data_IF_832534887561
#
_entry.id   IF_832534887561
#
_cell.length_a   1.000
_cell.length_b   1.000
_cell.length_c   1.000
_cell.angle_alpha   90.00
_cell.angle_beta   90.00
_cell.angle_gamma   90.00
#
_symmetry.space_group_name_H-M   'P 1'
#
loop_
_entity.id
_entity.type
_entity.pdbx_description
1 polymer ?
#
# COMPACT_ATOMS: atom_id res chain seq x y z
N UNK A 1 -25.44 -6.44 -19.71
CA UNK A 1 -23.65 -6.59 -19.67
C UNK A 1 -23.29 -6.86 -19.06
N UNK A 2 -22.52 -8.27 -19.17
CA UNK A 2 -21.74 -8.60 -17.65
C UNK A 2 -21.19 -7.26 -16.59
N UNK A 3 -21.18 -7.70 -15.60
CA UNK A 3 -20.33 -6.42 -14.76
C UNK A 3 -18.82 -6.61 -14.89
N UNK A 4 -18.10 -6.15 -15.18
CA UNK A 4 -16.62 -5.93 -15.06
C UNK A 4 -16.63 -6.43 -13.59
N UNK A 5 -15.36 -7.75 -13.70
CA UNK A 5 -14.85 -8.33 -12.17
C UNK A 5 -13.36 -7.35 -11.91
N UNK A 6 -13.47 -7.59 -10.57
CA UNK A 6 -11.80 -7.28 -10.14
C UNK A 6 -10.80 -8.21 -9.54
N UNK A 7 -9.91 -8.14 -9.77
CA UNK A 7 -8.70 -9.23 -9.70
C UNK A 7 -7.40 -8.69 -8.84
N UNK A 8 -7.41 -8.73 -7.39
CA UNK A 8 -6.32 -8.19 -6.95
C UNK A 8 -5.07 -9.28 -6.75
N UNK A 9 -4.03 -8.94 -7.08
CA UNK A 9 -2.80 -9.29 -7.14
C UNK A 9 -1.92 -8.96 -6.25
N UNK A 10 -2.68 -9.98 -5.05
CA UNK A 10 -1.77 -10.09 -3.73
C UNK A 10 -2.34 -10.73 -2.51
N UNK A 11 -1.39 -11.62 -1.82
CA UNK A 11 -1.49 -11.98 -0.66
C UNK A 11 -1.93 -11.27 1.10
N UNK A 12 -1.54 -9.73 0.69
CA UNK A 12 -1.64 -9.04 1.93
C UNK A 12 -3.36 -8.64 2.40
N UNK A 13 -3.19 -9.57 3.73
CA UNK A 13 -4.94 -9.34 4.22
C UNK A 13 -5.12 -7.51 4.44
N UNK A 14 -4.63 -6.83 4.87
CA UNK A 14 -4.76 -5.43 4.90
C UNK A 14 -5.46 -4.86 3.43
N UNK A 15 -5.18 -5.55 2.50
CA UNK A 15 -5.52 -5.15 0.97
C UNK A 15 -6.66 -5.46 1.07
N UNK A 16 -6.80 -7.29 1.20
CA UNK A 16 -7.63 -7.76 0.99
C UNK A 16 -9.20 -7.18 1.40
N UNK A 17 -8.63 -6.61 3.08
CA UNK A 17 -9.53 -5.61 4.09
C UNK A 17 -10.42 -4.73 3.57
N UNK A 18 -9.50 -4.04 2.73
CA UNK A 18 -9.69 -2.37 2.20
C UNK A 18 -10.53 -2.79 0.88
N UNK A 19 -10.42 -3.55 0.25
CA UNK A 19 -11.18 -3.91 -0.70
C UNK A 19 -12.51 -4.96 -0.46
N UNK A 20 -12.56 -5.45 0.35
CA UNK A 20 -13.98 -5.84 1.02
C UNK A 20 -15.19 -4.83 1.64
N UNK A 21 -14.54 -3.21 1.49
CA UNK A 21 -15.64 -1.97 2.05
C UNK A 21 -16.29 -1.74 0.79
N UNK A 22 -16.26 -2.43 -0.13
CA UNK A 22 -17.23 -2.06 -1.57
C UNK A 22 -17.78 -3.37 -1.78
N UNK A 23 -18.72 -3.21 -2.67
CA UNK A 23 -19.45 -4.47 -3.04
C UNK A 23 -18.89 -4.66 -4.79
N UNK A 24 -17.90 -5.17 -5.03
CA UNK A 24 -17.23 -5.90 -5.75
C UNK A 24 -17.29 -6.74 -6.27
N UNK A 25 -17.05 -7.54 -7.08
CA UNK A 25 -16.79 -8.65 -7.65
C UNK A 25 -15.76 -9.08 -7.61
N UNK A 26 -15.09 -9.17 -6.41
CA UNK A 26 -13.87 -9.52 -5.69
C UNK A 26 -12.97 -10.80 -6.37
N UNK A 27 -12.11 -11.14 -6.83
CA UNK A 27 -11.09 -12.37 -7.32
C UNK A 27 -9.45 -11.94 -6.24
N UNK A 28 -9.70 -12.49 -5.67
CA UNK A 28 -8.14 -12.78 -5.16
C UNK A 28 -7.05 -13.37 -5.54
N UNK A 29 -5.93 -13.26 -6.07
CA UNK A 29 -4.48 -13.98 -6.87
C UNK A 29 -3.34 -13.85 -6.20
N UNK A 30 -2.15 -14.79 -5.70
CA UNK A 30 -1.25 -14.68 -5.40
C UNK A 30 -0.28 -14.20 -6.49
N UNK A 31 0.42 -13.35 -6.31
CA UNK A 31 1.25 -12.51 -7.25
C UNK A 31 2.86 -13.43 -6.65
N UNK A 32 3.08 -14.31 -7.46
CA UNK A 32 5.08 -14.64 -7.29
C UNK A 32 5.83 -14.09 -8.52
N UNK A 33 6.71 -12.81 -7.66
CA UNK A 33 7.23 -12.35 -8.30
C UNK A 33 8.44 -12.28 -7.41
N UNK A 34 9.64 -11.81 -8.00
CA UNK A 34 10.92 -11.90 -7.51
C UNK A 34 10.89 -10.21 -6.71
N UNK A 35 10.81 -10.31 -5.55
CA UNK A 35 10.81 -8.80 -4.45
C UNK A 35 12.11 -8.37 -4.51
N UNK A 36 13.30 -8.91 -4.76
CA UNK A 36 14.73 -8.24 -4.68
C UNK A 36 15.15 -7.18 -5.41
N UNK A 37 15.25 -6.70 -4.43
CA UNK A 37 16.24 -4.97 -5.04
C UNK A 37 16.93 -5.29 -6.25
N UNK A 38 17.13 -4.24 -7.21
CA UNK A 38 18.35 -4.91 -8.44
C UNK A 38 19.61 -3.89 -7.58
N UNK A 39 20.62 -4.04 -8.07
CA UNK A 39 22.05 -3.32 -7.89
C UNK A 39 21.59 -1.65 -8.51
N UNK A 40 21.93 -0.47 -7.53
CA UNK A 40 21.65 1.06 -7.18
C UNK A 40 20.09 1.44 -7.85
N UNK A 41 18.78 0.37 -7.73
CA UNK A 41 18.04 0.35 -7.73
C UNK A 41 17.59 1.75 -6.78
N UNK A 42 16.52 3.14 -7.15
CA UNK A 42 16.64 3.58 -6.09
C UNK A 42 14.52 3.51 -6.00
N UNK A 43 14.26 3.68 -4.36
CA UNK A 43 13.23 3.23 -4.05
C UNK A 43 11.79 3.67 -4.54
N UNK A 44 11.78 4.82 -5.39
CA UNK A 44 10.81 5.04 -6.42
C UNK A 44 10.16 3.96 -7.45
N UNK A 45 12.01 3.36 -7.82
CA UNK A 45 11.54 2.57 -9.07
C UNK A 45 11.25 1.14 -9.00
N UNK A 46 11.86 1.04 -7.80
CA UNK A 46 12.10 -0.80 -6.90
C UNK A 46 9.87 -0.97 -6.56
N UNK A 47 9.55 0.60 -5.96
CA UNK A 47 8.50 0.12 -5.60
C UNK A 47 7.14 0.15 -6.61
N UNK A 48 7.89 0.80 -7.60
CA UNK A 48 7.10 0.80 -9.37
C UNK A 48 6.79 -0.16 -10.00
N UNK A 49 8.38 -0.63 -10.08
CA UNK A 49 8.66 -2.32 -10.40
C UNK A 49 7.62 -3.19 -10.13
N UNK A 50 7.47 -3.49 -8.64
CA UNK A 50 6.90 -4.39 -8.05
C UNK A 50 5.88 -4.49 -8.82
N UNK A 51 5.29 -3.53 -8.33
CA UNK A 51 3.87 -3.48 -8.61
C UNK A 51 3.16 -3.70 -10.08
N UNK A 52 4.19 -3.09 -11.12
CA UNK A 52 3.99 -3.38 -12.39
C UNK A 52 4.03 -4.99 -12.39
N UNK A 53 4.89 -5.30 -12.16
CA UNK A 53 5.51 -6.90 -11.88
C UNK A 53 4.37 -7.44 -11.19
N UNK A 54 3.94 -8.02 -10.24
CA UNK A 54 2.54 -8.26 -9.73
C UNK A 54 1.34 -8.02 -10.28
N UNK A 55 0.61 -6.69 -11.39
CA UNK A 55 -0.03 -6.31 -11.84
C UNK A 55 -0.11 -7.43 -13.16
N UNK A 56 1.29 -7.67 -13.71
CA UNK A 56 1.62 -8.58 -14.93
C UNK A 56 1.54 -9.74 -14.28
N UNK A 57 1.88 -10.30 -13.45
CA UNK A 57 1.69 -11.79 -12.89
C UNK A 57 0.37 -12.58 -13.71
N UNK A 58 -0.56 -11.71 -13.15
CA UNK A 58 -1.58 -12.53 -13.63
C UNK A 58 -2.44 -12.55 -14.72
N UNK A 59 -2.12 -13.55 -15.49
CA UNK A 59 -2.34 -14.02 -17.18
C UNK A 59 -3.69 -14.65 -17.10
N UNK A 60 -4.46 -14.86 -18.04
CA UNK A 60 -5.31 -15.23 -18.66
C UNK A 60 -6.74 -14.74 -17.82
N UNK A 61 -7.11 -13.62 -17.65
CA UNK A 61 -7.69 -12.61 -17.20
C UNK A 61 -9.04 -12.00 -18.50
N UNK A 62 -10.10 -11.94 -18.14
CA UNK A 62 -10.85 -11.40 -19.29
C UNK A 62 -10.81 -10.48 -19.49
N UNK A 63 -10.67 -10.13 -20.54
CA UNK A 63 -10.71 -8.67 -21.70
C UNK A 63 -11.17 -7.46 -21.22
N UNK A 64 -12.71 -7.77 -20.23
CA UNK A 64 -13.41 -6.60 -19.46
C UNK A 64 -13.15 -6.81 -18.22
N UNK A 65 -12.00 -7.76 -17.27
CA UNK A 65 -11.72 -7.48 -16.26
C UNK A 65 -10.53 -6.94 -15.58
N UNK A 66 -10.76 -5.91 -14.52
CA UNK A 66 -9.42 -5.09 -13.90
C UNK A 66 -8.52 -6.38 -12.98
N UNK A 67 -7.21 -6.15 -13.68
CA UNK A 67 -5.96 -6.34 -12.15
C UNK A 67 -5.56 -5.14 -11.56
N UNK A 68 -5.41 -5.13 -10.21
CA UNK A 68 -4.98 -4.06 -9.83
C UNK A 68 -4.16 -4.98 -8.67
N UNK A 69 -2.63 -4.36 -8.80
CA UNK A 69 -1.71 -4.91 -7.98
C UNK A 69 -1.26 -3.51 -7.08
N UNK A 70 -0.79 -3.59 -5.93
CA UNK A 70 -0.08 -2.56 -5.06
C UNK A 70 1.55 -3.38 -4.50
N UNK A 71 2.35 -2.36 -3.96
CA UNK A 71 3.76 -2.75 -3.74
C UNK A 71 3.49 -1.68 -2.68
N UNK A 72 4.17 -1.61 -1.44
CA UNK A 72 4.97 -0.53 -0.74
C UNK A 72 6.09 -0.97 0.63
N UNK A 73 6.68 0.04 0.25
CA UNK A 73 7.91 -0.34 0.98
C UNK A 73 7.77 1.40 1.81
N UNK A 74 8.97 0.74 3.14
CA UNK A 74 9.18 1.98 4.17
C UNK A 74 10.76 2.48 3.81
N UNK A 75 10.82 3.72 3.63
CA UNK A 75 11.99 4.53 3.15
C UNK A 75 12.52 5.35 4.58
N UNK A 76 13.56 4.83 4.98
CA UNK A 76 14.63 5.63 6.15
C UNK A 76 16.40 6.06 5.38
N UNK A 77 15.80 7.40 4.98
CA UNK A 77 17.92 7.85 4.93
C UNK A 77 17.86 7.09 3.38
N UNK A 78 17.00 6.42 2.79
CA UNK A 78 17.12 6.45 1.35
C UNK A 78 17.20 4.64 1.13
N UNK A 79 17.90 4.80 2.10
CA UNK A 79 17.39 2.71 2.13
C UNK A 79 15.95 2.12 2.77
N UNK A 80 15.48 0.75 1.92
CA UNK A 80 14.23 0.22 2.23
C UNK A 80 14.63 -0.48 2.96
N UNK A 81 13.45 -0.30 4.12
CA UNK A 81 13.32 -1.18 5.38
C UNK A 81 12.18 -2.39 4.69
N UNK A 82 12.69 -3.69 4.42
CA UNK A 82 11.56 -4.48 3.79
C UNK A 82 10.77 -4.80 5.33
N UNK A 83 10.15 -6.31 4.76
CA UNK A 83 9.96 -7.03 6.77
C UNK A 83 10.95 -7.97 6.92
N UNK A 84 11.08 -7.97 8.64
CA UNK A 84 12.04 -8.15 9.17
C UNK A 84 11.97 -9.85 8.90
N UNK A 85 13.04 -10.41 8.84
CA UNK A 85 13.28 -12.13 9.04
C UNK A 85 13.34 -12.46 10.19
N UNK A 86 13.64 -11.50 11.16
CA UNK A 86 13.37 -12.11 12.87
C UNK A 86 12.93 -11.36 13.88
N UNK A 87 12.69 -11.47 15.14
CA UNK A 87 12.46 -10.50 15.93
C UNK A 87 13.57 -9.51 16.38
N UNK A 88 15.06 -10.16 16.34
CA UNK A 88 15.84 -8.84 16.44
C UNK A 88 16.14 -7.91 15.10
N UNK A 89 15.78 -8.46 13.83
CA UNK A 89 15.79 -7.65 12.84
C UNK A 89 14.67 -6.49 13.13
N UNK A 90 13.45 -6.83 13.54
CA UNK A 90 12.18 -6.37 14.15
C UNK A 90 13.20 -5.19 15.18
N UNK A 91 13.26 -5.49 16.15
CA UNK A 91 13.92 -4.60 16.89
C UNK A 91 14.74 -3.41 16.21
N UNK A 92 15.71 -4.03 15.81
CA UNK A 92 16.75 -2.83 14.98
C UNK A 92 16.54 -2.04 14.20
N UNK A 93 14.78 -2.64 13.60
CA UNK A 93 14.17 -1.24 12.47
C UNK A 93 13.24 -0.51 13.18
N UNK A 94 12.62 -1.03 14.27
CA UNK A 94 12.03 0.26 15.16
C UNK A 94 12.66 0.98 16.00
N UNK A 95 14.24 0.41 16.79
CA UNK A 95 15.28 1.72 17.05
C UNK A 95 15.49 2.57 16.27
N UNK A 96 16.02 2.23 14.83
CA UNK A 96 16.19 2.87 13.61
C UNK A 96 15.20 4.33 13.45
N UNK A 97 13.96 3.74 13.36
CA UNK A 97 12.73 4.68 13.09
C UNK A 97 12.17 5.67 14.07
N UNK A 98 12.83 5.28 15.31
CA UNK A 98 12.25 5.77 16.84
C UNK A 98 12.39 7.46 16.87
N UNK A 99 11.14 7.76 16.80
CA UNK A 99 11.28 9.46 17.06
C UNK A 99 12.26 10.00 15.78
N UNK A 100 12.11 9.15 14.47
CA UNK A 100 12.43 10.02 13.15
C UNK A 100 11.31 10.08 12.40
N UNK A 101 11.67 10.70 11.17
CA UNK A 101 10.25 10.89 9.68
C UNK A 101 11.10 10.01 9.04
N UNK A 102 10.19 9.59 8.08
CA UNK A 102 10.48 8.38 7.75
C UNK A 102 9.70 8.35 6.49
N UNK A 103 9.91 7.80 5.32
CA UNK A 103 9.18 7.43 4.22
C UNK A 103 8.22 5.93 3.75
N UNK A 104 6.82 6.37 3.55
CA UNK A 104 5.97 5.00 3.23
C UNK A 104 5.57 5.63 2.10
N UNK A 105 6.15 4.54 0.80
CA UNK A 105 6.12 4.91 -1.22
C UNK A 105 4.83 3.34 -0.92
N UNK A 106 3.71 3.71 -1.50
CA UNK A 106 2.62 2.96 -2.13
C UNK A 106 2.55 2.60 -3.47
N UNK A 107 3.10 2.34 -4.58
CA UNK A 107 2.68 2.01 -5.87
C UNK A 107 1.58 1.00 -6.03
N UNK A 108 0.57 1.94 -6.62
CA UNK A 108 -0.58 1.15 -7.37
C UNK A 108 -0.55 1.11 -8.84
N UNK A 109 -0.89 -0.22 -9.87
CA UNK A 109 -0.76 -0.52 -10.97
C UNK A 109 -2.44 -1.23 -11.39
N UNK A 110 -2.82 -0.95 -12.39
CA UNK A 110 -4.05 -1.08 -12.85
C UNK A 110 -4.22 -1.57 -14.24
N UNK A 111 -4.64 -2.48 -14.82
CA UNK A 111 -4.53 -2.49 -16.26
C UNK A 111 -6.10 -3.91 -16.43
N UNK A 112 -6.31 -3.73 -17.52
CA UNK A 112 -7.47 -4.35 -17.95
C UNK A 112 -7.21 -6.07 -18.60
N UNK A 113 -7.77 -6.87 -18.26
CA UNK A 113 -7.54 -8.07 -19.29
C UNK A 113 -6.60 -8.58 -19.89
N UNK A 114 -7.17 -7.62 -21.22
CA UNK A 114 -6.11 -7.08 -22.56
C UNK A 114 -5.36 -6.48 -22.68
N UNK A 115 -5.25 -5.90 -21.49
CA UNK A 115 -4.02 -4.81 -22.05
C UNK A 115 -2.34 -5.38 -21.17
N UNK A 116 -1.29 -5.26 -21.98
CA UNK A 116 0.12 -5.48 -21.32
C UNK A 116 0.27 -4.78 -20.37
N UNK A 117 -0.01 -3.44 -20.54
CA UNK A 117 0.88 -2.18 -19.96
C UNK A 117 -0.15 -1.83 -18.64
N UNK A 118 0.13 -2.03 -17.69
CA UNK A 118 -0.39 -1.21 -16.79
C UNK A 118 -0.81 0.35 -16.58
N UNK A 119 -1.54 1.05 -16.31
CA UNK A 119 -1.68 2.48 -15.53
C UNK A 119 -1.08 1.98 -14.45
N UNK A 120 -0.24 3.22 -13.53
CA UNK A 120 0.40 3.47 -12.68
C UNK A 120 0.67 4.36 -11.87
N UNK A 121 0.12 4.27 -10.57
CA UNK A 121 0.01 5.77 -9.34
C UNK A 121 0.99 5.63 -8.67
N UNK A 122 1.79 6.47 -7.78
CA UNK A 122 2.48 6.39 -6.64
C UNK A 122 1.79 7.33 -5.53
N UNK A 123 1.98 6.96 -4.07
CA UNK A 123 1.59 7.48 -3.61
C UNK A 123 2.65 7.60 -1.83
N UNK A 124 3.02 8.86 -1.49
CA UNK A 124 4.15 9.12 -0.76
C UNK A 124 3.85 9.78 0.57
N UNK A 125 3.65 8.93 1.65
CA UNK A 125 3.53 9.39 2.65
C UNK A 125 4.55 9.72 3.53
N UNK A 126 5.28 10.83 4.03
CA UNK A 126 5.94 11.26 5.63
C UNK A 126 5.01 10.68 6.47
N UNK A 127 5.79 9.72 7.55
CA UNK A 127 5.55 9.38 8.61
C UNK A 127 6.46 9.73 10.19
N UNK A 128 6.35 10.34 11.02
CA UNK A 128 7.29 10.17 12.25
C UNK A 128 6.58 9.62 13.24
N UNK A 129 7.83 8.70 13.80
CA UNK A 129 7.20 7.68 15.09
C UNK A 129 7.60 8.68 15.85
N UNK A 130 6.78 8.08 17.05
CA UNK A 130 6.89 8.53 18.53
C UNK A 130 8.39 7.97 18.89
N UNK A 131 8.96 8.88 20.14
CA UNK A 131 9.31 8.16 21.05
C UNK A 131 9.37 7.16 22.24
N UNK A 132 9.16 5.95 21.30
CA UNK A 132 8.85 4.82 22.36
C UNK A 132 9.78 4.22 22.91
N UNK A 133 9.59 3.32 23.88
CA UNK A 133 11.26 2.78 25.04
C UNK A 133 11.54 1.58 24.12
N UNK A 134 12.45 1.43 24.67
CA UNK A 134 13.15 -0.83 24.70
C UNK A 134 12.11 -1.46 24.70
N UNK A 135 11.30 -1.24 26.19
CA UNK A 135 9.99 -2.57 26.90
C UNK A 135 8.85 -2.32 25.81
N UNK A 136 8.88 -1.00 25.19
CA UNK A 136 7.48 -0.89 24.02
C UNK A 136 7.69 -1.51 22.97
N UNK A 137 9.07 -1.69 21.98
CA UNK A 137 9.26 -2.33 20.90
C UNK A 137 9.57 -4.16 21.15
N UNK A 138 9.80 -4.25 22.61
CA UNK A 138 9.84 -5.89 22.97
C UNK A 138 8.71 -6.07 22.76
N UNK A 139 7.54 -5.47 24.03
CA UNK A 139 5.94 -6.01 24.00
C UNK A 139 5.15 -6.09 22.35
N UNK A 140 5.77 -5.34 21.52
CA UNK A 140 5.36 -5.34 20.20
C UNK A 140 5.46 -6.47 19.17
N UNK A 141 6.93 -6.90 19.75
CA UNK A 141 7.40 -7.62 18.81
C UNK A 141 7.05 -9.25 19.17
N UNK A 142 6.25 -9.49 20.53
CA UNK A 142 5.86 -10.37 21.33
C UNK A 142 4.51 -10.44 20.57
N UNK A 143 3.88 -9.66 20.34
CA UNK A 143 2.23 -9.68 19.47
C UNK A 143 2.62 -10.53 18.12
N UNK A 144 3.84 -10.34 17.22
CA UNK A 144 4.10 -10.92 16.10
C UNK A 144 3.67 -10.45 15.24
N UNK A 145 2.77 -9.01 15.32
CA UNK A 145 1.83 -8.05 14.45
C UNK A 145 3.56 -7.61 13.41
N UNK A 146 4.49 -7.16 13.93
CA UNK A 146 5.42 -6.29 13.45
C UNK A 146 6.15 -7.12 12.29
N UNK A 147 6.09 -8.62 12.49
CA UNK A 147 6.69 -9.80 11.07
C UNK A 147 6.63 -10.08 10.07
N UNK A 148 5.32 -8.99 9.59
CA UNK A 148 4.18 -9.30 8.25
C UNK A 148 4.87 -8.02 7.38
N UNK A 149 5.14 -6.68 7.56
CA UNK A 149 5.01 -5.64 7.61
C UNK A 149 6.49 -4.65 7.23
N UNK A 150 6.76 -4.05 5.98
CA UNK A 150 7.43 -3.18 6.03
C UNK A 150 7.45 -2.31 6.96
N UNK A 151 9.11 -1.91 7.43
CA UNK A 151 9.33 -1.06 8.75
C UNK A 151 9.20 -1.35 10.01
N UNK A 152 8.61 -2.79 10.13
CA UNK A 152 8.14 -3.60 10.89
C UNK A 152 7.18 -2.85 12.03
N UNK A 153 6.20 -2.40 11.37
CA UNK A 153 4.97 -1.46 12.55
C UNK A 153 3.74 -1.64 11.08
N UNK A 154 2.89 -1.47 12.10
CA UNK A 154 1.54 -1.29 11.91
C UNK A 154 0.83 0.50 12.17
N UNK A 155 0.84 1.35 11.63
CA UNK A 155 0.10 2.61 11.71
C UNK A 155 -1.25 2.67 12.42
N UNK A 156 -2.20 1.46 12.04
CA UNK A 156 -3.37 1.54 12.70
C UNK A 156 -3.07 0.68 14.50
N UNK A 157 -2.43 0.19 14.70
CA UNK A 157 -1.61 -0.54 15.49
C UNK A 157 -2.27 0.22 17.28
N UNK A 158 -3.54 -0.05 17.61
CA UNK A 158 -3.75 0.76 18.97
C UNK A 158 -3.26 0.89 20.18
N UNK A 159 -2.33 -0.55 20.72
CA UNK A 159 -1.38 -0.33 21.70
C UNK A 159 -0.38 -0.13 21.84
N UNK A 160 0.01 -0.63 20.38
CA UNK A 160 1.90 0.14 20.36
C UNK A 160 1.85 1.51 20.01
N UNK A 161 1.03 1.95 18.97
CA UNK A 161 1.33 3.46 18.66
C UNK A 161 2.00 3.95 18.38
N UNK A 162 2.91 3.53 16.89
CA UNK A 162 4.07 3.68 16.95
C UNK A 162 4.49 4.92 15.90
N UNK A 163 2.91 5.83 15.74
CA UNK A 163 3.23 6.87 14.84
C UNK A 163 2.35 8.10 15.50
N UNK A 164 3.80 9.39 15.79
CA UNK A 164 2.78 10.56 16.58
C UNK A 164 2.40 11.21 15.65
N UNK A 165 2.80 11.64 14.35
CA UNK A 165 2.38 12.32 12.73
C UNK A 165 2.65 11.77 11.44
N UNK A 166 1.69 12.19 10.84
CA UNK A 166 2.03 11.98 8.96
C UNK A 166 1.30 12.98 8.16
N UNK A 167 1.68 13.05 7.10
CA UNK A 167 1.67 14.02 6.68
C UNK A 167 0.88 13.23 4.99
N UNK A 168 -0.01 13.12 4.34
CA UNK A 168 -0.85 12.46 3.18
C UNK A 168 -1.37 11.40 3.59
N UNK A 169 -1.50 10.01 3.19
CA UNK A 169 -2.48 9.28 2.74
C UNK A 169 -2.69 7.94 3.86
N UNK A 170 -3.60 8.00 4.53
CA UNK A 170 -3.43 6.64 6.04
C UNK A 170 -3.63 5.65 5.02
N UNK A 171 -4.49 4.97 3.62
CA UNK A 171 -4.55 3.69 3.13
C UNK A 171 -3.09 3.99 2.67
N UNK A 172 -2.38 4.52 2.11
CA UNK A 172 -1.35 4.43 1.55
C UNK A 172 -0.46 3.62 2.53
N UNK A 173 -0.28 4.13 3.93
CA UNK A 173 0.40 3.76 4.35
C UNK A 173 0.26 2.27 5.09
N UNK A 174 -1.41 2.00 4.77
CA UNK A 174 -1.57 0.60 5.24
C UNK A 174 -1.67 -0.15 3.80
N UNK A 175 -1.07 0.19 2.72
CA UNK A 175 -0.69 -0.55 1.52
C UNK A 175 -1.69 -0.27 0.36
N UNK A 176 -2.83 0.70 0.38
CA UNK A 176 -3.70 0.87 -1.21
C UNK A 176 -3.91 1.99 -0.81
N UNK A 177 -3.54 3.09 -1.75
CA UNK A 177 -3.84 4.27 -1.59
C UNK A 177 -4.90 4.32 -3.05
N UNK A 178 -6.11 4.71 -1.62
CA UNK A 178 -7.56 4.26 -2.87
C UNK A 178 -7.77 5.64 -3.64
N UNK A 179 -7.79 6.56 -3.25
CA UNK A 179 -7.71 7.84 -4.11
C UNK A 179 -7.09 7.47 -5.47
N UNK A 180 -5.59 7.26 -5.39
CA UNK A 180 -5.03 7.26 -6.59
C UNK A 180 -5.73 5.93 -7.70
N UNK A 181 -5.84 4.50 -6.75
CA UNK A 181 -6.89 3.71 -7.57
C UNK A 181 -7.92 4.10 -8.31
N UNK A 182 -8.88 5.27 -7.73
CA UNK A 182 -10.27 5.67 -8.18
C UNK A 182 -9.46 6.64 -9.55
N UNK A 183 -8.82 7.20 -8.97
CA UNK A 183 -8.20 8.52 -10.12
C UNK A 183 -7.53 7.34 -11.68
N UNK A 184 -6.95 6.30 -10.97
CA UNK A 184 -6.62 5.33 -12.28
C UNK A 184 -7.83 4.75 -13.39
N UNK A 185 -8.53 4.02 -12.28
CA UNK A 185 -9.58 3.43 -12.59
C UNK A 185 -10.84 4.39 -13.49
N UNK A 186 -10.79 5.58 -13.54
CA UNK A 186 -11.41 6.74 -13.99
C UNK A 186 -11.27 6.81 -15.72
N UNK A 187 -10.23 6.63 -15.40
CA UNK A 187 -9.46 6.44 -17.26
C UNK A 187 -9.95 5.23 -17.56
N UNK A 188 -10.53 4.44 -17.31
CA UNK A 188 -11.77 3.39 -18.39
C UNK A 188 -13.10 3.33 -18.05
N UNK A 189 -13.22 3.76 -19.76
CA UNK A 189 -14.63 3.83 -20.15
C UNK A 189 -15.75 2.84 -19.62
N UNK A 190 -15.41 1.47 -19.64
CA UNK A 190 -16.04 0.44 -18.78
C UNK A 190 -16.22 0.53 -17.04
N UNK A 191 -15.46 1.91 -16.65
CA UNK A 191 -15.29 1.06 -14.62
C UNK A 191 -16.62 2.26 -14.61
N UNK A 192 -17.10 1.69 -13.78
CA UNK A 192 -18.19 2.18 -12.90
C UNK A 192 -17.78 2.66 -11.42
N UNK A 193 -17.82 4.52 -11.58
CA UNK A 193 -17.36 4.92 -10.17
C UNK A 193 -17.45 4.59 -9.43
N UNK A 194 -16.40 4.20 -8.02
CA UNK A 194 -16.78 4.37 -6.89
C UNK A 194 -16.57 5.38 -5.83
N UNK A 195 -17.52 6.14 -5.02
CA UNK A 195 -16.91 7.14 -4.21
C UNK A 195 -15.75 6.64 -2.76
N UNK A 196 -14.60 6.00 -3.36
CA UNK A 196 -14.02 5.25 -2.66
C UNK A 196 -13.29 6.63 -1.53
N UNK A 197 -12.79 7.82 -1.76
CA UNK A 197 -12.57 9.06 -0.75
C UNK A 197 -13.70 8.84 0.31
N UNK A 198 -14.73 8.71 0.05
CA UNK A 198 -15.99 8.65 1.35
C UNK A 198 -15.73 7.28 1.87
N UNK A 199 -15.70 6.04 1.17
CA UNK A 199 -16.13 5.04 2.27
C UNK A 199 -14.26 5.12 2.97
N UNK A 200 -13.19 5.21 2.14
CA UNK A 200 -11.77 5.44 2.64
C UNK A 200 -11.82 6.16 4.31
N UNK A 201 -12.32 7.30 3.85
CA UNK A 201 -12.66 8.33 5.26
C UNK A 201 -13.69 7.84 6.53
N UNK A 202 -14.41 7.19 6.03
CA UNK A 202 -15.32 6.31 6.82
C UNK A 202 -14.90 5.21 7.48
N UNK A 203 -14.20 4.57 6.81
CA UNK A 203 -13.95 3.01 7.09
C UNK A 203 -12.52 3.70 8.38
N UNK A 204 -11.55 4.74 8.06
CA UNK A 204 -10.33 4.04 8.73
C UNK A 204 -10.52 5.67 9.97
N UNK A 205 -11.89 6.17 9.60
CA UNK A 205 -12.40 7.35 10.79
C UNK A 205 -11.17 8.14 10.79
N UNK A 206 -11.02 9.07 9.39
CA UNK A 206 -9.35 9.43 9.10
C UNK A 206 -10.58 10.83 8.08
N UNK A 207 -10.08 12.40 8.24
CA UNK A 207 -10.26 13.23 7.79
C UNK A 207 -9.27 13.33 6.69
N UNK A 208 -8.81 12.76 5.60
CA UNK A 208 -7.64 12.72 4.63
C UNK A 208 -7.27 14.35 4.10
N UNK A 209 -6.48 14.76 4.40
CA UNK A 209 -6.42 16.41 3.81
C UNK A 209 -5.99 16.22 3.04
N UNK A 210 -5.28 15.51 2.03
CA UNK A 210 -5.24 15.16 0.26
C UNK A 210 -6.17 14.34 -0.81
N UNK A 211 -7.21 14.31 -0.31
CA UNK A 211 -8.58 13.48 -0.95
C UNK A 211 -8.52 14.45 -2.18
N UNK A 212 -8.82 15.85 -2.01
CA UNK A 212 -9.99 16.63 -3.11
C UNK A 212 -8.60 16.98 -4.29
N UNK A 213 -7.26 17.18 -3.73
CA UNK A 213 -6.54 17.50 -4.59
C UNK A 213 -6.20 15.67 -5.43
N UNK A 214 -5.95 15.00 -4.71
CA UNK A 214 -5.83 13.52 -5.60
C UNK A 214 -6.77 13.37 -6.34
N UNK A 215 -7.86 13.55 -6.34
CA UNK A 215 -9.30 13.13 -7.28
C UNK A 215 -9.15 14.35 -8.18
N UNK A 216 -8.86 15.58 -7.81
CA UNK A 216 -8.68 16.93 -8.77
C UNK A 216 -7.57 16.54 -10.02
N UNK A 217 -6.93 15.35 -9.50
CA UNK A 217 -5.32 15.31 -10.54
C UNK A 217 -3.69 15.68 -10.17
N UNK A 218 -4.06 16.17 -8.89
CA UNK A 218 -2.75 16.95 -8.17
C UNK A 218 -2.06 15.61 -7.60
N UNK A 219 -0.37 15.55 -8.30
CA UNK A 219 0.33 15.00 -7.91
C UNK A 219 0.87 15.05 -6.32
N UNK A 220 -0.04 14.61 -5.59
CA UNK A 220 0.08 14.60 -4.49
C UNK A 220 0.03 13.37 -3.51
N UNK A 221 0.97 13.50 -2.07
CA UNK A 221 0.90 12.38 -1.37
C UNK A 221 1.63 11.47 -1.56
#
# INVERSE_FOLDING_TARGET
MNRSEFWLASNSPRRREMFGWVDWKLNFASSNVDESQYENELPENHVRRLAIDKCKSLTSIPANDFVIAADTIVVLDHMILGKPANAEHAYQTLVNLRDRPHWVMTSVAVRRGDQENPELEICKTKVKMRNYSDAEILQYIESVDPMDKAGAYAIQNKEFHPVVDFGGCMASVMGMPLCHLERTLRKYSNYQETDWPKICQFQLKYKCPITDQVIAGDNVG
#
